data_IF_000959170584
#
_entry.id   IF_000959170584
#
_cell.length_a   1.000
_cell.length_b   1.000
_cell.length_c   1.000
_cell.angle_alpha   90.00
_cell.angle_beta   90.00
_cell.angle_gamma   90.00
#
_symmetry.space_group_name_H-M   'P 1'
#
loop_
_entity.id
_entity.type
_entity.pdbx_description
1 polymer ?
#
# COMPACT_ATOMS: atom_id res chain seq x y z
N UNK A 1 -61.36 -29.41 19.61
CA UNK A 1 -61.21 -28.40 18.91
C UNK A 1 -61.07 -26.76 19.28
N UNK A 2 -60.06 -26.28 19.59
CA UNK A 2 -59.73 -25.06 20.07
C UNK A 2 -58.70 -24.11 18.42
N UNK A 3 -58.80 -24.74 17.65
CA UNK A 3 -57.18 -24.11 16.60
C UNK A 3 -58.15 -23.21 15.47
N UNK A 4 -59.50 -23.09 15.15
CA UNK A 4 -60.20 -21.89 14.45
C UNK A 4 -60.26 -20.50 14.67
N UNK A 5 -60.46 -20.39 16.02
CA UNK A 5 -60.57 -19.21 16.76
C UNK A 5 -59.49 -18.23 16.84
N UNK A 6 -58.39 -18.99 17.22
CA UNK A 6 -57.44 -17.69 17.04
C UNK A 6 -56.78 -17.77 15.68
N UNK A 7 -56.88 -18.56 14.49
CA UNK A 7 -56.72 -17.50 13.04
C UNK A 7 -57.57 -16.30 12.98
N UNK A 8 -59.21 -16.72 13.34
CA UNK A 8 -60.27 -15.41 12.67
C UNK A 8 -59.92 -14.25 13.61
N UNK A 9 -59.49 -14.51 15.06
CA UNK A 9 -58.82 -13.26 15.64
C UNK A 9 -57.13 -12.68 15.06
N UNK A 10 -56.51 -13.43 14.46
CA UNK A 10 -55.31 -13.00 13.63
C UNK A 10 -55.81 -12.26 12.46
N UNK A 11 -56.41 -13.15 11.60
CA UNK A 11 -56.97 -11.95 10.37
C UNK A 11 -57.65 -10.79 10.76
N UNK A 12 -58.50 -10.24 11.37
CA UNK A 12 -59.26 -9.40 12.10
C UNK A 12 -58.05 -8.44 12.56
N UNK A 13 -57.39 -8.60 13.54
CA UNK A 13 -55.80 -8.36 13.71
C UNK A 13 -55.34 -7.65 12.96
N UNK A 14 -55.02 -8.47 11.54
CA UNK A 14 -54.36 -7.89 10.53
C UNK A 14 -54.41 -6.54 10.29
N UNK A 15 -55.94 -6.89 9.74
CA UNK A 15 -56.75 -5.85 8.68
C UNK A 15 -57.31 -4.39 9.56
N UNK A 16 -57.74 -4.60 10.82
CA UNK A 16 -57.54 -3.29 11.93
C UNK A 16 -56.79 -3.01 12.23
N UNK A 17 -56.37 -1.46 11.14
CA UNK A 17 -55.10 -0.76 11.85
C UNK A 17 -55.02 -0.18 13.64
N UNK A 18 -54.10 -0.09 13.93
CA UNK A 18 -54.45 0.22 15.60
C UNK A 18 -55.11 1.41 15.78
N UNK A 19 -55.07 2.48 15.16
CA UNK A 19 -55.42 3.24 14.84
C UNK A 19 -57.06 3.04 15.34
N UNK A 20 -57.52 2.47 14.07
CA UNK A 20 -59.36 2.10 14.37
C UNK A 20 -59.60 1.42 16.25
N UNK A 21 -58.86 0.62 16.21
CA UNK A 21 -59.16 0.20 17.43
C UNK A 21 -58.60 0.91 19.04
N UNK A 22 -58.00 2.62 18.66
CA UNK A 22 -57.74 2.89 19.55
C UNK A 22 -58.85 4.21 19.30
N UNK A 23 -59.84 4.43 18.00
CA UNK A 23 -60.56 5.19 18.05
C UNK A 23 -61.90 4.23 18.43
N UNK A 24 -62.37 3.35 18.27
CA UNK A 24 -63.70 2.29 18.47
C UNK A 24 -63.23 2.14 20.14
N UNK A 25 -62.16 1.96 20.71
CA UNK A 25 -62.12 1.82 22.46
C UNK A 25 -62.49 3.16 23.00
N UNK A 26 -62.20 4.60 22.37
CA UNK A 26 -62.20 5.78 23.23
C UNK A 26 -64.05 6.11 23.14
N UNK A 27 -64.14 5.20 21.35
CA UNK A 27 -65.75 5.42 21.43
C UNK A 27 -66.62 4.67 22.47
N UNK A 28 -66.35 3.66 22.49
CA UNK A 28 -66.80 2.67 23.97
C UNK A 28 -66.81 3.32 25.08
N UNK A 29 -65.27 4.05 25.42
CA UNK A 29 -65.67 4.66 26.82
C UNK A 29 -66.42 5.62 26.75
N UNK A 30 -66.47 6.49 25.43
CA UNK A 30 -67.39 7.60 25.21
C UNK A 30 -68.90 7.37 25.41
N UNK A 31 -69.49 5.84 24.94
CA UNK A 31 -70.54 5.57 24.78
C UNK A 31 -70.78 4.94 26.31
N UNK A 32 -69.89 4.58 27.19
CA UNK A 32 -69.87 3.96 28.59
C UNK A 32 -69.97 5.09 29.41
N UNK A 33 -69.47 6.32 29.33
CA UNK A 33 -70.15 7.29 30.13
C UNK A 33 -71.28 7.61 30.19
N UNK A 34 -72.54 7.26 29.39
CA UNK A 34 -73.83 7.45 29.04
C UNK A 34 -74.51 6.58 30.16
N UNK A 35 -73.56 5.36 30.56
CA UNK A 35 -74.42 4.11 31.40
C UNK A 35 -74.17 4.31 32.92
N UNK A 36 -74.95 4.62 33.51
CA UNK A 36 -74.48 4.55 35.59
C UNK A 36 -73.19 3.86 35.49
N UNK A 37 -72.72 4.17 36.31
CA UNK A 37 -71.42 3.26 36.79
C UNK A 37 -71.91 2.14 37.47
N UNK A 38 -71.79 0.80 37.65
CA UNK A 38 -71.75 -0.31 38.24
C UNK A 38 -71.37 -0.08 40.09
N UNK A 39 -72.12 0.22 40.91
CA UNK A 39 -71.64 0.40 42.52
C UNK A 39 -71.76 -0.72 42.73
N UNK A 40 -70.51 -1.20 43.77
CA UNK A 40 -70.49 -2.49 44.19
C UNK A 40 -69.54 -1.89 45.53
N UNK A 41 -70.83 -2.85 46.60
CA UNK A 41 -70.81 -2.10 48.14
C UNK A 41 -69.92 -3.09 48.58
N UNK A 42 -68.89 -2.69 49.12
CA UNK A 42 -67.74 -3.63 49.69
C UNK A 42 -67.76 -3.33 51.33
N UNK A 43 -67.67 -3.96 52.35
CA UNK A 43 -67.74 -4.34 53.66
C UNK A 43 -66.24 -3.69 54.07
N UNK A 44 -66.00 -3.00 54.35
CA UNK A 44 -64.08 -2.68 55.36
C UNK A 44 -64.54 -2.67 56.83
N UNK A 45 -63.37 -2.90 57.00
CA UNK A 45 -63.39 -2.62 58.71
C UNK A 45 -63.87 -1.57 59.74
N UNK A 46 -64.27 -0.33 58.55
CA UNK A 46 -64.13 0.92 59.41
C UNK A 46 -65.80 1.40 58.61
N UNK A 47 -66.21 0.61 57.53
CA UNK A 47 -67.80 0.87 56.85
C UNK A 47 -67.63 0.19 55.46
N UNK A 48 -69.23 0.53 55.18
CA UNK A 48 -69.06 0.10 53.48
C UNK A 48 -68.69 1.35 52.77
N UNK A 49 -67.88 0.92 51.54
CA UNK A 49 -67.53 2.12 50.56
C UNK A 49 -67.73 1.49 49.14
N UNK A 50 -68.54 2.38 48.99
CA UNK A 50 -69.25 2.52 47.08
C UNK A 50 -68.17 2.39 46.50
N UNK A 51 -67.60 1.07 45.47
CA UNK A 51 -66.95 1.17 44.63
C UNK A 51 -67.93 1.30 43.13
N UNK A 52 -67.76 2.69 42.72
CA UNK A 52 -68.30 2.77 41.15
C UNK A 52 -67.46 2.62 40.47
N UNK A 53 -67.47 2.05 39.47
CA UNK A 53 -66.92 1.66 38.11
C UNK A 53 -67.61 1.46 36.95
N UNK A 54 -67.00 1.81 35.84
CA UNK A 54 -68.36 1.47 34.26
C UNK A 54 -67.19 0.50 33.49
N UNK A 55 -67.79 -0.49 33.36
CA UNK A 55 -66.85 -1.35 32.74
C UNK A 55 -67.01 -1.18 30.93
N UNK A 56 -67.65 -0.34 30.80
CA UNK A 56 -67.29 0.04 29.41
C UNK A 56 -66.14 1.00 29.10
N UNK A 57 -66.09 1.94 30.46
CA UNK A 57 -64.78 2.64 29.95
C UNK A 57 -63.43 2.06 30.30
N UNK A 58 -63.66 1.22 31.16
CA UNK A 58 -62.49 0.42 32.00
C UNK A 58 -61.80 -0.60 30.81
N UNK A 59 -63.20 -1.04 29.86
CA UNK A 59 -62.79 -1.92 28.59
C UNK A 59 -62.02 -0.84 27.35
N UNK A 60 -62.76 0.43 27.20
CA UNK A 60 -62.34 1.07 26.71
C UNK A 60 -61.12 1.64 26.59
N UNK A 61 -60.47 2.13 27.58
CA UNK A 61 -59.29 2.10 27.87
C UNK A 61 -57.98 1.20 27.75
N UNK A 62 -58.57 0.00 28.50
CA UNK A 62 -58.03 -0.76 28.03
C UNK A 62 -57.49 -1.55 26.82
N UNK A 63 -58.38 -1.63 25.47
CA UNK A 63 -58.14 -1.50 24.16
C UNK A 63 -57.81 -0.64 23.54
N UNK A 64 -57.54 0.70 24.17
CA UNK A 64 -56.56 1.86 23.57
C UNK A 64 -55.18 1.88 24.32
N UNK A 65 -54.99 1.51 25.29
CA UNK A 65 -53.85 0.88 25.99
C UNK A 65 -52.84 -0.18 25.58
N UNK A 66 -53.74 -0.92 25.21
CA UNK A 66 -53.54 -2.66 24.55
C UNK A 66 -52.93 -2.08 23.07
N UNK A 67 -53.86 -1.23 22.14
CA UNK A 67 -53.56 -1.27 20.80
C UNK A 67 -52.27 -0.21 21.01
N UNK A 68 -51.75 0.83 22.09
CA UNK A 68 -51.01 1.45 21.73
C UNK A 68 -49.46 0.91 22.45
N UNK A 69 -49.29 -0.18 23.19
CA UNK A 69 -48.75 -1.27 23.25
C UNK A 69 -48.25 -1.84 22.05
N UNK A 70 -49.07 -2.29 21.15
CA UNK A 70 -48.80 -3.42 19.85
C UNK A 70 -48.25 -2.36 19.03
N UNK A 71 -49.05 -1.20 18.80
CA UNK A 71 -47.90 0.08 18.03
C UNK A 71 -46.59 -0.05 18.64
N UNK A 72 -46.31 0.50 19.07
CA UNK A 72 -44.95 0.55 20.08
C UNK A 72 -44.00 -0.38 19.93
N UNK A 73 -44.52 -1.46 20.29
CA UNK A 73 -44.23 -3.16 19.89
C UNK A 73 -43.93 -3.05 18.43
N UNK A 74 -44.62 -3.19 17.34
CA UNK A 74 -44.65 -2.77 16.39
C UNK A 74 -43.10 -2.18 15.78
N UNK A 75 -43.61 -1.01 16.43
CA UNK A 75 -41.82 0.08 15.68
C UNK A 75 -40.86 0.11 16.08
N UNK A 76 -40.78 -0.73 17.72
CA UNK A 76 -39.57 -1.16 18.20
C UNK A 76 -39.03 -2.15 16.74
N UNK A 77 -39.73 -3.20 16.80
CA UNK A 77 -39.30 -4.12 15.89
C UNK A 77 -38.69 -3.95 14.41
N UNK A 78 -39.52 -2.54 14.00
CA UNK A 78 -39.27 -1.72 12.87
C UNK A 78 -37.54 -1.44 12.88
N UNK A 79 -37.74 -0.27 14.08
CA UNK A 79 -36.06 -0.03 14.15
C UNK A 79 -35.40 -1.06 14.38
N UNK A 80 -35.45 -2.14 14.73
CA UNK A 80 -34.08 -3.18 15.28
C UNK A 80 -34.05 -3.60 13.96
N UNK A 81 -34.61 -3.80 13.08
CA UNK A 81 -34.38 -4.91 11.88
C UNK A 81 -34.15 -3.44 11.12
N UNK A 82 -34.38 -2.11 11.23
CA UNK A 82 -33.32 -1.33 10.43
C UNK A 82 -32.00 -1.35 10.98
N UNK A 83 -31.41 -1.39 12.08
CA UNK A 83 -30.28 -1.26 13.01
C UNK A 83 -29.49 -2.32 12.24
N UNK A 84 -30.10 -3.60 12.68
CA UNK A 84 -29.21 -4.46 12.21
C UNK A 84 -29.18 -4.92 10.79
N UNK A 85 -29.73 -4.35 10.24
CA UNK A 85 -29.52 -3.92 8.25
C UNK A 85 -28.45 -3.07 8.48
N UNK A 86 -28.61 -2.25 8.91
CA UNK A 86 -27.41 -1.08 8.82
C UNK A 86 -25.98 -1.64 9.96
N UNK A 87 -26.17 -2.30 10.58
CA UNK A 87 -24.96 -3.17 11.26
C UNK A 87 -24.05 -4.13 9.82
N UNK A 88 -25.15 -4.75 9.52
CA UNK A 88 -24.56 -5.64 8.30
C UNK A 88 -23.97 -4.94 7.32
N UNK A 89 -24.62 -4.00 7.07
CA UNK A 89 -24.09 -2.94 5.81
C UNK A 89 -22.29 -2.11 6.26
N UNK A 90 -22.99 -1.48 7.22
CA UNK A 90 -21.38 -0.55 7.84
C UNK A 90 -19.96 -2.15 8.10
N UNK A 91 -20.48 -3.63 7.95
CA UNK A 91 -19.56 -4.55 7.99
C UNK A 91 -19.23 -4.81 6.64
N UNK A 92 -20.28 -4.50 5.78
CA UNK A 92 -20.02 -4.82 4.67
C UNK A 92 -18.77 -3.74 3.79
N UNK A 93 -19.52 -2.75 4.07
CA UNK A 93 -18.73 -1.70 3.40
C UNK A 93 -17.26 -1.24 4.19
N UNK A 94 -17.33 -1.99 5.50
CA UNK A 94 -15.55 -1.89 6.29
C UNK A 94 -14.31 -2.79 5.16
N UNK A 95 -15.12 -4.17 5.29
CA UNK A 95 -14.88 -4.90 4.59
C UNK A 95 -14.21 -4.95 2.76
N UNK A 96 -15.02 -4.32 2.34
CA UNK A 96 -14.79 -3.34 0.95
C UNK A 96 -14.15 -2.18 1.00
N UNK A 97 -13.78 -1.43 2.16
CA UNK A 97 -12.72 -0.82 2.22
C UNK A 97 -11.40 -1.63 2.14
N UNK A 98 -11.56 -2.08 3.65
CA UNK A 98 -10.21 -2.65 3.42
C UNK A 98 -9.37 -3.76 2.23
N UNK A 99 -10.38 -4.39 1.33
CA UNK A 99 -10.41 -4.89 0.35
C UNK A 99 -9.62 -3.68 -0.52
N UNK A 100 -10.11 -2.69 -0.88
CA UNK A 100 -9.83 -1.85 -1.55
C UNK A 100 -8.15 -1.17 -1.56
N UNK A 101 -8.10 -1.02 -0.24
CA UNK A 101 -6.64 -0.73 0.11
C UNK A 101 -5.81 -1.72 -0.07
N UNK A 102 -5.72 -2.64 0.16
CA UNK A 102 -4.77 -4.05 -0.15
C UNK A 102 -4.40 -4.11 -1.56
N UNK A 103 -6.00 -3.71 -2.47
CA UNK A 103 -5.89 -4.01 -4.18
C UNK A 103 -5.07 -2.46 -4.30
N UNK A 104 -5.30 -1.37 -4.14
CA UNK A 104 -4.78 -0.46 -4.10
C UNK A 104 -2.98 -0.70 -3.53
N UNK A 105 -2.47 -1.18 -2.75
CA UNK A 105 -0.94 -1.62 -2.41
C UNK A 105 -0.85 -2.32 -3.56
N UNK A 106 -1.26 -3.28 -3.77
CA UNK A 106 -0.69 -4.19 -4.88
C UNK A 106 -0.44 -3.97 -6.16
N UNK A 107 -1.51 -2.67 -6.52
CA UNK A 107 -1.85 -2.30 -7.56
C UNK A 107 -0.16 -1.05 -7.65
N UNK A 108 0.18 -0.16 -6.70
CA UNK A 108 1.27 0.92 -6.55
C UNK A 108 2.54 -0.22 -6.64
N UNK A 109 2.67 -1.45 -5.91
CA UNK A 109 4.07 -2.08 -6.26
C UNK A 109 4.24 -2.99 -7.59
N UNK A 110 2.90 -3.60 -7.53
CA UNK A 110 3.29 -3.87 -9.56
C UNK A 110 3.02 -2.74 -10.15
N UNK A 111 2.96 -1.60 -10.44
CA UNK A 111 3.47 -0.57 -10.96
C UNK A 111 5.10 -0.38 -10.78
N UNK A 112 5.36 -0.04 -9.44
CA UNK A 112 6.74 0.33 -9.08
C UNK A 112 7.50 -0.97 -9.74
N UNK A 113 7.33 -2.25 -9.72
CA UNK A 113 8.04 -3.68 -10.31
C UNK A 113 8.00 -3.49 -11.76
N UNK A 114 6.96 -3.27 -12.20
CA UNK A 114 7.07 -2.71 -13.88
C UNK A 114 7.94 -1.89 -14.41
N UNK A 115 7.49 -0.68 -13.67
CA UNK A 115 8.71 -0.21 -14.14
C UNK A 115 10.04 0.16 -14.04
N UNK A 116 10.70 -0.32 -12.72
CA UNK A 116 11.91 -0.88 -12.48
C UNK A 116 12.09 -2.28 -13.32
N UNK A 117 11.64 -3.33 -13.68
CA UNK A 117 11.86 -4.01 -14.45
C UNK A 117 12.25 -3.37 -16.42
N UNK A 118 11.33 -2.45 -16.53
CA UNK A 118 11.85 -1.76 -17.54
C UNK A 118 13.36 -0.77 -17.42
N UNK A 119 12.94 -0.04 -16.73
CA UNK A 119 14.04 1.28 -16.07
C UNK A 119 15.20 0.96 -15.51
N UNK A 120 15.35 -0.66 -15.20
CA UNK A 120 16.73 -0.86 -14.06
C UNK A 120 16.26 -0.63 -12.38
N UNK A 121 14.97 0.57 -12.36
CA UNK A 121 14.55 0.99 -11.21
C UNK A 121 15.97 1.45 -10.31
N UNK A 122 16.28 1.00 -9.21
CA UNK A 122 17.30 1.25 -8.28
C UNK A 122 18.52 0.62 -8.52
N UNK A 123 18.41 -0.44 -9.54
CA UNK A 123 19.51 -0.72 -9.63
C UNK A 123 20.59 -0.15 -10.24
N UNK A 124 22.04 -0.41 -10.25
CA UNK A 124 23.26 0.26 -10.89
C UNK A 124 24.17 -0.90 -11.10
N UNK A 125 25.00 -0.73 -11.92
CA UNK A 125 26.34 -1.09 -12.31
C UNK A 125 27.65 -0.96 -11.74
N UNK A 126 28.56 -2.02 -10.65
CA UNK A 126 29.64 -2.04 -10.49
C UNK A 126 30.36 -2.54 -11.48
N UNK A 127 31.79 -1.65 -11.51
CA UNK A 127 32.46 -2.50 -12.54
C UNK A 127 33.70 -2.41 -11.58
N UNK A 128 33.89 -3.82 -11.68
CA UNK A 128 35.01 -4.23 -10.35
C UNK A 128 36.63 -4.85 -11.65
N UNK A 129 37.54 -4.65 -10.87
CA UNK A 129 38.72 -5.52 -11.34
C UNK A 129 39.00 -6.87 -10.81
N UNK A 130 38.72 -8.30 -11.33
CA UNK A 130 39.30 -9.52 -11.01
C UNK A 130 40.85 -9.81 -11.35
N UNK A 131 41.41 -9.87 -10.67
CA UNK A 131 42.72 -10.04 -10.72
C UNK A 131 42.87 -11.44 -11.42
N UNK A 132 43.20 -11.89 -12.67
CA UNK A 132 43.56 -13.06 -13.38
C UNK A 132 44.51 -13.87 -12.57
N UNK A 133 44.62 -14.95 -13.18
CA UNK A 133 45.43 -16.11 -12.31
C UNK A 133 47.26 -15.79 -13.54
N UNK A 134 46.95 -14.85 -14.31
CA UNK A 134 47.71 -13.79 -15.08
C UNK A 134 48.60 -12.46 -14.15
N UNK A 135 49.75 -12.45 -13.89
CA UNK A 135 50.15 -11.44 -12.89
C UNK A 135 50.21 -10.18 -13.84
N UNK A 136 50.32 -10.32 -14.97
CA UNK A 136 49.94 -8.96 -15.80
C UNK A 136 48.80 -8.48 -16.21
N UNK A 137 47.63 -9.29 -16.69
CA UNK A 137 46.42 -9.03 -17.02
C UNK A 137 45.32 -8.85 -15.85
N UNK A 138 44.62 -8.21 -16.62
CA UNK A 138 43.52 -7.85 -15.45
C UNK A 138 42.27 -8.16 -16.17
N UNK A 139 41.03 -8.80 -15.34
CA UNK A 139 39.68 -9.13 -16.25
C UNK A 139 38.87 -8.08 -16.06
N UNK A 140 37.58 -7.51 -16.16
CA UNK A 140 36.94 -6.53 -15.66
C UNK A 140 35.74 -7.35 -15.16
N UNK A 141 35.34 -7.71 -13.95
CA UNK A 141 33.70 -7.77 -14.12
C UNK A 141 32.75 -6.61 -13.68
N UNK A 142 31.60 -7.11 -14.57
CA UNK A 142 30.32 -5.88 -14.73
C UNK A 142 29.11 -6.71 -13.72
N UNK A 143 29.28 -6.40 -12.50
CA UNK A 143 28.24 -6.53 -11.43
C UNK A 143 27.07 -5.17 -11.47
N UNK A 144 26.03 -6.14 -11.62
CA UNK A 144 24.16 -5.99 -11.15
C UNK A 144 24.51 -5.65 -9.64
N UNK A 145 24.33 -4.36 -9.07
CA UNK A 145 23.58 -4.12 -7.65
C UNK A 145 22.46 -4.27 -7.90
N UNK A 146 21.52 -4.55 -7.40
CA UNK A 146 19.93 -4.20 -7.39
C UNK A 146 19.18 -4.97 -7.30
N UNK A 147 18.00 -4.59 -7.48
CA UNK A 147 16.51 -5.42 -7.34
C UNK A 147 15.94 -5.75 -9.20
N UNK A 148 16.85 -5.28 -9.82
CA UNK A 148 15.94 -5.02 -11.14
C UNK A 148 17.37 -5.55 -12.55
N UNK A 149 16.87 -6.35 -13.60
CA UNK A 149 17.58 -6.43 -14.53
C UNK A 149 17.89 -4.78 -15.48
N UNK A 150 19.26 -4.55 -15.61
CA UNK A 150 19.66 -3.46 -16.13
C UNK A 150 19.71 -4.13 -17.83
N UNK A 151 19.12 -3.58 -18.95
CA UNK A 151 18.86 -3.89 -20.24
C UNK A 151 19.86 -2.84 -20.95
N UNK A 152 20.31 -3.51 -22.20
CA UNK A 152 21.05 -2.27 -23.07
C UNK A 152 22.44 -1.62 -22.52
N UNK A 153 22.74 -1.95 -21.27
CA UNK A 153 23.92 -1.82 -20.92
C UNK A 153 25.02 -1.45 -21.81
N UNK A 154 25.45 -0.14 -21.25
CA UNK A 154 27.00 0.33 -22.46
C UNK A 154 27.84 0.98 -21.16
N UNK A 155 28.94 0.79 -21.11
CA UNK A 155 29.82 1.52 -20.60
C UNK A 155 31.28 1.38 -21.02
N UNK A 156 31.86 2.76 -21.06
CA UNK A 156 32.76 3.45 -21.60
C UNK A 156 33.75 3.62 -20.03
N UNK A 157 34.88 3.29 -20.56
CA UNK A 157 36.02 3.51 -19.84
C UNK A 157 37.02 4.10 -20.11
N UNK A 158 37.38 5.53 -19.27
CA UNK A 158 38.55 6.29 -19.77
C UNK A 158 39.82 6.52 -18.49
N UNK A 159 40.81 6.50 -19.23
CA UNK A 159 41.76 7.17 -18.10
C UNK A 159 41.16 8.36 -18.15
N UNK A 160 41.54 8.98 -16.81
CA UNK A 160 41.69 10.48 -16.68
C UNK A 160 42.20 11.46 -16.91
N UNK A 161 43.53 10.71 -17.52
CA UNK A 161 44.46 11.46 -18.37
C UNK A 161 44.20 12.07 -19.37
N UNK A 162 43.82 10.98 -20.39
CA UNK A 162 43.11 11.32 -21.74
C UNK A 162 42.24 11.82 -21.57
N UNK A 163 41.23 11.69 -20.40
CA UNK A 163 39.75 12.84 -20.52
C UNK A 163 40.07 13.83 -20.44
N UNK A 164 41.11 13.92 -19.16
CA UNK A 164 40.86 15.62 -19.22
C UNK A 164 41.56 16.32 -20.33
N UNK A 165 42.54 15.36 -20.70
CA UNK A 165 43.17 16.55 -22.35
C UNK A 165 42.21 16.64 -23.41
N UNK A 166 41.16 15.62 -23.68
CA UNK A 166 40.31 15.55 -24.49
C UNK A 166 39.22 16.91 -24.46
N UNK A 167 39.19 17.20 -22.81
CA UNK A 167 38.15 18.18 -22.53
C UNK A 167 38.78 19.05 -22.25
N UNK A 168 39.98 19.44 -22.12
CA UNK A 168 40.55 20.55 -22.95
C UNK A 168 41.24 21.24 -24.43
N UNK A 169 40.55 20.22 -25.05
CA UNK A 169 40.28 20.24 -26.61
C UNK A 169 39.03 20.86 -26.95
N UNK A 170 38.53 20.97 -25.61
CA UNK A 170 36.90 21.40 -26.52
C UNK A 170 36.25 19.77 -27.10
N UNK A 171 36.19 19.33 -26.87
CA UNK A 171 35.58 18.21 -27.27
C UNK A 171 34.45 17.36 -25.93
N UNK A 172 33.42 17.50 -26.71
CA UNK A 172 33.11 16.65 -25.73
C UNK A 172 32.38 15.43 -25.45
N UNK A 173 33.29 14.54 -24.10
CA UNK A 173 33.61 13.54 -23.64
C UNK A 173 32.03 12.53 -23.66
N UNK A 174 30.87 13.34 -23.60
CA UNK A 174 29.68 12.64 -24.29
C UNK A 174 29.13 12.22 -25.63
N UNK A 175 29.95 12.99 -26.46
CA UNK A 175 30.01 12.84 -27.93
C UNK A 175 30.62 12.02 -28.11
N UNK A 176 30.32 10.73 -28.98
CA UNK A 176 30.83 9.59 -29.84
C UNK A 176 32.78 9.31 -30.40
N UNK A 177 33.41 10.48 -30.14
CA UNK A 177 35.10 11.04 -30.69
C UNK A 177 35.48 11.10 -29.49
N UNK A 178 36.15 10.46 -29.37
CA UNK A 178 38.19 10.74 -28.68
C UNK A 178 37.97 8.98 -28.17
N UNK A 179 39.54 9.26 -28.33
CA UNK A 179 40.35 8.88 -27.27
C UNK A 179 40.12 6.79 -26.96
N UNK A 180 39.14 6.40 -27.58
CA UNK A 180 38.44 5.59 -27.01
C UNK A 180 39.44 4.21 -26.30
N UNK A 181 39.17 4.00 -24.72
CA UNK A 181 40.33 3.30 -23.96
C UNK A 181 39.29 1.77 -24.01
N UNK A 182 38.32 1.60 -23.78
CA UNK A 182 37.44 0.66 -23.71
C UNK A 182 35.68 0.54 -24.04
N UNK A 183 35.15 -0.16 -24.52
CA UNK A 183 33.82 0.14 -24.46
C UNK A 183 33.16 -1.44 -24.10
N UNK A 184 32.06 -1.58 -22.75
CA UNK A 184 31.65 -2.81 -22.70
C UNK A 184 30.24 -2.96 -23.33
N UNK A 185 29.46 -3.42 -24.38
CA UNK A 185 28.24 -3.21 -23.80
C UNK A 185 27.41 -4.63 -23.72
N UNK A 186 26.35 -4.42 -23.13
CA UNK A 186 25.50 -6.02 -22.52
C UNK A 186 24.16 -5.77 -22.82
N UNK A 187 23.46 -7.21 -23.69
CA UNK A 187 21.84 -6.71 -24.04
C UNK A 187 21.17 -6.95 -22.50
N UNK A 188 21.36 -7.86 -21.80
CA UNK A 188 20.84 -7.70 -20.54
C UNK A 188 21.85 -7.92 -18.88
N UNK A 189 21.94 -7.42 -18.54
CA UNK A 189 22.44 -7.98 -17.00
C UNK A 189 21.60 -8.30 -16.01
N UNK A 190 21.05 -9.75 -15.57
CA UNK A 190 20.22 -9.89 -14.59
C UNK A 190 20.66 -9.14 -12.83
N UNK A 191 19.70 -9.22 -11.77
CA UNK A 191 19.97 -8.85 -10.72
C UNK A 191 20.89 -9.93 -10.34
N UNK A 192 22.28 -8.96 -9.07
CA UNK A 192 22.57 -10.01 -8.53
C UNK A 192 23.91 -10.74 -9.36
N UNK A 193 23.89 -10.89 -10.79
CA UNK A 193 24.63 -11.62 -11.82
C UNK A 193 25.93 -10.69 -12.02
N UNK A 194 26.78 -11.04 -12.33
CA UNK A 194 28.63 -10.54 -12.91
C UNK A 194 28.72 -11.35 -14.34
N UNK A 195 29.21 -10.82 -15.46
CA UNK A 195 29.72 -10.80 -16.39
C UNK A 195 31.59 -10.86 -16.42
N UNK A 196 31.90 -11.75 -16.40
CA UNK A 196 33.71 -11.32 -16.75
C UNK A 196 33.53 -10.94 -18.24
N UNK A 197 34.01 -9.66 -18.31
CA UNK A 197 34.23 -8.90 -19.66
C UNK A 197 36.28 -9.07 -19.79
N UNK A 198 36.20 -10.11 -20.84
CA UNK A 198 37.50 -10.84 -20.91
C UNK A 198 38.58 -9.85 -22.01
N UNK A 199 38.81 -8.53 -21.24
CA UNK A 199 40.03 -7.80 -22.01
C UNK A 199 41.59 -7.38 -21.24
N UNK A 200 42.31 -8.08 -21.36
CA UNK A 200 43.44 -7.82 -21.15
C UNK A 200 43.59 -6.61 -20.82
N UNK A 201 43.73 -6.06 -19.81
CA UNK A 201 44.27 -4.91 -19.44
C UNK A 201 45.29 -5.01 -18.78
N UNK A 202 46.25 -4.05 -19.79
CA UNK A 202 48.11 -3.97 -18.94
C UNK A 202 47.69 -2.84 -18.35
N UNK A 203 48.50 -3.27 -17.19
CA UNK A 203 48.62 -2.36 -16.14
C UNK A 203 50.28 -1.59 -15.84
N UNK A 204 50.22 -0.28 -15.97
CA UNK A 204 51.48 0.32 -15.33
C UNK A 204 51.58 -0.01 -13.91
N UNK A 205 52.82 0.23 -13.70
CA UNK A 205 53.56 0.58 -12.08
C UNK A 205 52.67 1.79 -11.59
N UNK A 206 52.77 2.04 -10.25
CA UNK A 206 51.97 3.32 -10.00
C UNK A 206 50.40 3.30 -10.17
N UNK A 207 49.98 4.28 -10.01
CA UNK A 207 48.43 4.79 -10.04
C UNK A 207 47.92 5.38 -11.16
N UNK A 208 46.47 4.65 -11.89
CA UNK A 208 45.82 4.51 -12.98
C UNK A 208 44.44 5.26 -12.19
N UNK A 209 43.86 5.93 -12.78
CA UNK A 209 42.52 6.62 -12.49
C UNK A 209 41.50 6.32 -13.73
N UNK A 210 40.72 6.34 -13.58
CA UNK A 210 39.32 5.25 -14.34
C UNK A 210 38.12 6.31 -14.24
N UNK A 211 37.82 7.11 -15.22
CA UNK A 211 36.40 7.52 -15.03
C UNK A 211 35.43 6.30 -16.19
N UNK A 212 34.22 6.08 -15.47
CA UNK A 212 33.40 5.11 -16.52
C UNK A 212 32.21 5.44 -16.40
N UNK A 213 31.77 5.79 -17.47
CA UNK A 213 30.55 6.05 -18.00
C UNK A 213 29.73 4.98 -18.07
N UNK A 214 28.36 4.79 -17.35
CA UNK A 214 27.52 3.85 -17.52
C UNK A 214 26.05 4.61 -18.29
N UNK A 215 25.64 4.31 -19.20
CA UNK A 215 23.98 4.29 -19.24
C UNK A 215 23.92 2.70 -20.16
N UNK A 216 22.37 2.97 -19.54
CA UNK A 216 21.38 2.07 -19.84
C UNK A 216 20.19 2.53 -20.21
N UNK A 217 18.54 1.55 -20.43
CA UNK A 217 17.54 2.26 -20.58
C UNK A 217 17.11 2.73 -19.36
N UNK A 218 17.25 3.86 -18.87
CA UNK A 218 16.75 4.43 -17.94
C UNK A 218 17.65 4.97 -16.48
N UNK A 219 18.66 4.33 -16.75
CA UNK A 219 19.36 4.48 -15.79
C UNK A 219 21.16 5.35 -16.62
N UNK A 220 21.76 6.05 -15.82
CA UNK A 220 23.26 6.89 -16.09
C UNK A 220 23.90 6.89 -14.37
N UNK A 221 24.92 6.30 -14.95
CA UNK A 221 26.19 6.31 -13.55
C UNK A 221 27.29 6.58 -14.02
N UNK A 222 28.37 7.25 -12.97
CA UNK A 222 29.22 7.52 -13.50
C UNK A 222 29.94 6.69 -12.36
N UNK A 223 31.24 6.05 -12.69
CA UNK A 223 32.08 5.58 -11.36
C UNK A 223 33.25 5.86 -11.60
N UNK A 224 33.92 6.17 -11.19
CA UNK A 224 35.36 6.71 -10.61
C UNK A 224 36.31 5.31 -10.21
N UNK A 225 37.28 5.04 -10.45
CA UNK A 225 37.94 3.83 -10.05
C UNK A 225 39.40 4.35 -10.07
N UNK A 226 40.30 4.22 -8.75
CA UNK A 226 41.51 4.34 -9.02
C UNK A 226 42.51 3.07 -8.45
N UNK A 227 43.03 2.64 -9.22
CA UNK A 227 43.82 1.38 -9.37
C UNK A 227 45.40 2.03 -8.88
N UNK A 228 45.71 1.30 -8.26
CA UNK A 228 47.31 1.10 -7.36
C UNK A 228 48.09 -0.04 -7.62
N UNK A 229 48.81 -0.11 -8.55
CA UNK A 229 49.55 -1.49 -8.80
C UNK A 229 50.90 -1.54 -7.99
N UNK A 230 51.31 -2.39 -7.30
CA UNK A 230 52.79 -2.39 -7.12
C UNK A 230 53.75 -3.59 -6.93
N UNK A 231 54.23 -4.71 -8.09
CA UNK A 231 54.51 -5.62 -8.32
C UNK A 231 53.67 -5.98 -9.36
N UNK A 232 53.57 -7.59 -8.49
CA UNK A 232 52.22 -8.38 -8.89
C UNK A 232 51.21 -8.22 -8.13
N UNK A 233 50.97 -6.92 -7.07
CA UNK A 233 49.57 -6.74 -6.58
C UNK A 233 49.15 -5.71 -7.08
N UNK A 234 47.36 -5.55 -6.72
CA UNK A 234 46.87 -5.00 -7.73
C UNK A 234 45.23 -4.35 -6.25
N UNK A 235 45.73 -2.82 -6.07
CA UNK A 235 44.78 -3.05 -4.98
C UNK A 235 43.93 -1.72 -5.73
N UNK A 236 42.54 -1.10 -5.54
CA UNK A 236 41.54 -0.39 -6.54
C UNK A 236 40.74 -0.19 -4.86
N UNK A 237 40.30 1.12 -5.64
CA UNK A 237 39.07 2.03 -4.80
C UNK A 237 38.17 2.38 -5.73
N UNK A 238 37.02 2.71 -5.46
CA UNK A 238 35.78 3.09 -6.45
C UNK A 238 34.84 3.76 -5.77
N UNK A 239 34.17 4.79 -6.62
CA UNK A 239 33.18 5.46 -6.13
C UNK A 239 32.25 5.32 -7.43
N UNK A 240 30.97 5.21 -6.81
CA UNK A 240 29.62 5.25 -7.91
C UNK A 240 28.77 6.43 -7.58
N UNK A 241 28.47 7.17 -8.23
CA UNK A 241 27.50 8.00 -8.19
C UNK A 241 26.71 8.15 -9.52
N UNK A 242 24.95 8.43 -8.65
CA UNK A 242 23.83 7.93 -9.55
C UNK A 242 23.55 9.55 -10.24
N UNK A 243 23.46 9.80 -11.53
CA UNK A 243 22.79 11.36 -11.44
C UNK A 243 21.19 11.34 -11.50
N UNK A 244 20.67 12.49 -10.16
CA UNK A 244 19.44 12.77 -9.90
C UNK A 244 18.82 13.52 -11.08
N UNK A 245 17.53 13.89 -11.07
CA UNK A 245 16.65 15.16 -11.36
C UNK A 245 17.78 16.24 -11.15
N UNK A 246 17.81 17.15 -12.58
CA UNK A 246 18.74 18.47 -12.10
C UNK A 246 20.04 18.34 -11.90
N UNK A 247 20.44 17.14 -12.33
CA UNK A 247 22.20 17.41 -12.34
C UNK A 247 22.88 17.44 -11.07
N UNK A 248 22.02 16.97 -9.88
CA UNK A 248 22.48 16.46 -8.74
C UNK A 248 22.74 14.98 -8.56
N UNK A 249 24.40 14.96 -8.26
CA UNK A 249 25.16 13.48 -8.23
C UNK A 249 25.08 12.95 -6.47
N UNK A 250 24.44 11.93 -6.96
CA UNK A 250 24.37 11.37 -5.17
C UNK A 250 25.02 10.28 -5.51
N UNK A 251 26.22 9.66 -4.10
CA UNK A 251 27.06 8.32 -4.32
C UNK A 251 26.19 7.42 -3.39
N UNK A 252 26.39 6.24 -4.49
CA UNK A 252 25.38 4.97 -4.50
C UNK A 252 26.16 3.75 -3.88
N UNK A 253 27.26 3.89 -3.94
CA UNK A 253 28.63 2.86 -3.91
C UNK A 253 29.75 3.77 -3.28
N UNK A 254 30.74 2.70 -2.59
CA UNK A 254 32.22 3.05 -2.46
C UNK A 254 32.38 1.53 -1.97
N UNK A 255 33.36 1.31 -2.72
CA UNK A 255 34.88 0.02 -2.16
C UNK A 255 36.14 0.89 -2.18
N UNK A 256 36.57 0.04 -1.13
CA UNK A 256 38.36 0.46 -0.94
C UNK A 256 38.77 -0.88 -0.39
N UNK A 257 39.36 -1.45 -1.44
CA UNK A 257 40.02 -2.62 -1.26
C UNK A 257 41.25 -2.66 -0.26
N UNK A 258 41.16 -3.57 1.08
CA UNK A 258 42.01 -3.52 2.32
C UNK A 258 43.49 -3.16 2.02
N UNK A 259 43.95 -3.29 1.14
CA UNK A 259 45.38 -3.06 1.00
C UNK A 259 45.14 -1.74 -0.10
N UNK A 260 44.73 -0.99 -0.22
CA UNK A 260 45.08 0.47 -1.53
C UNK A 260 45.46 1.48 -0.40
N UNK A 261 46.21 2.30 -0.74
CA UNK A 261 47.12 3.51 0.15
C UNK A 261 46.24 4.29 0.43
N UNK A 262 46.17 4.96 1.52
CA UNK A 262 45.28 6.16 1.60
C UNK A 262 45.32 7.40 1.04
N UNK A 263 46.54 7.81 0.59
CA UNK A 263 47.19 9.03 0.16
C UNK A 263 46.66 9.48 -1.15
N UNK A 264 46.27 8.07 -2.17
CA UNK A 264 45.41 8.14 -3.13
C UNK A 264 44.03 7.81 -3.07
N UNK A 265 43.07 8.31 -1.76
CA UNK A 265 41.48 8.24 -2.00
C UNK A 265 41.50 9.35 -2.29
N UNK A 266 42.12 11.18 -2.36
CA UNK A 266 41.37 11.88 -2.70
C UNK A 266 40.81 11.91 -4.03
N UNK A 267 42.01 11.29 -4.98
CA UNK A 267 41.33 10.96 -6.24
C UNK A 267 40.75 10.12 -7.00
N UNK A 268 39.19 9.46 -5.48
CA UNK A 268 38.00 9.46 -6.00
C UNK A 268 37.08 11.01 -5.88
N UNK A 269 37.61 12.03 -6.11
CA UNK A 269 36.55 13.13 -5.83
C UNK A 269 35.43 12.49 -4.34
#
# INVERSE_FOLDING_TARGET
>A
MPKKISSFFSDIIKQLKPIHIIFFGAFIAALGSIFPPFKIKMPYDNGIQELSFNPFTLLGAFMVAFATLVQNWKSSIKTNSILDNTILQLQKLERLTKRNEDITEHLDQASKDIVGNITGGDSYVVIQLVQNLNPNGITLAVINQGKYPIRELQARIFRNSDFNRDKERGLNPDILSLSYNLMIELAVLAPQMSKLENRNLILQEGITTWNIFVTSLGLMTTQRMVIFKSGSSVSFACKISHTITDGEYREVYRDISKNFPEEYLHELG
#
